data_IF_463639103753
#
_entry.id   IF_463639103753
#
_cell.length_a   1.000
_cell.length_b   1.000
_cell.length_c   1.000
_cell.angle_alpha   90.00
_cell.angle_beta   90.00
_cell.angle_gamma   90.00
#
_symmetry.space_group_name_H-M   'P 1'
#
loop_
_entity.id
_entity.type
_entity.pdbx_description
1 polymer ?
#
# COMPACT_ATOMS: atom_id res chain seq x y z
N UNK A 1 70.44 -29.10 11.29
CA UNK A 1 69.49 -28.70 11.20
C UNK A 1 67.94 -29.06 10.82
N UNK A 2 67.57 -29.57 11.31
CA UNK A 2 66.07 -29.72 10.66
C UNK A 2 64.93 -29.28 10.82
N UNK A 3 64.10 -29.06 9.79
CA UNK A 3 62.66 -28.66 10.11
C UNK A 3 62.46 -27.56 10.26
N UNK A 4 61.18 -26.64 9.47
CA UNK A 4 60.12 -27.37 8.17
C UNK A 4 58.78 -26.73 8.93
N UNK A 5 58.23 -26.32 7.97
CA UNK A 5 56.47 -26.17 7.75
C UNK A 5 55.80 -25.39 8.73
N UNK A 6 55.13 -24.17 8.52
CA UNK A 6 53.41 -23.49 8.56
C UNK A 6 52.73 -23.90 9.44
N UNK A 7 52.18 -23.61 10.10
CA UNK A 7 50.63 -23.86 9.97
C UNK A 7 50.19 -22.28 11.07
N UNK A 8 49.10 -21.80 9.73
CA UNK A 8 48.65 -20.43 10.64
C UNK A 8 47.32 -21.55 10.95
N UNK A 9 46.85 -21.73 12.39
CA UNK A 9 45.84 -22.23 12.86
C UNK A 9 44.03 -21.28 12.81
N UNK A 10 43.74 -20.75 12.04
CA UNK A 10 42.17 -20.41 12.20
C UNK A 10 41.42 -20.99 13.14
N UNK A 11 41.47 -20.02 14.66
CA UNK A 11 40.44 -20.33 15.51
C UNK A 11 38.82 -20.05 14.79
N UNK A 12 37.58 -20.58 13.92
CA UNK A 12 36.50 -20.61 13.96
C UNK A 12 35.77 -20.11 15.16
N UNK A 13 35.82 -18.57 15.77
CA UNK A 13 34.69 -18.53 16.81
C UNK A 13 33.52 -19.38 16.30
N UNK A 14 32.89 -19.74 17.19
CA UNK A 14 31.38 -20.63 17.23
C UNK A 14 30.60 -19.62 18.05
N UNK A 15 29.47 -19.21 17.07
CA UNK A 15 28.90 -18.07 17.65
C UNK A 15 27.73 -18.33 18.53
N UNK A 16 28.42 -17.91 19.93
CA UNK A 16 27.10 -18.18 21.02
C UNK A 16 26.00 -17.65 20.72
N UNK A 17 25.16 -18.64 20.04
CA UNK A 17 23.77 -18.35 19.82
C UNK A 17 23.27 -18.37 21.81
N UNK A 18 22.67 -17.09 21.36
CA UNK A 18 22.00 -16.84 23.36
C UNK A 18 20.70 -17.32 23.39
N UNK A 19 20.55 -18.72 23.85
CA UNK A 19 18.98 -18.95 24.60
C UNK A 19 17.97 -18.04 24.47
N UNK A 20 17.29 -17.74 23.81
CA UNK A 20 16.27 -16.65 23.62
C UNK A 20 15.49 -17.24 25.07
N UNK A 21 15.77 -16.41 26.37
CA UNK A 21 14.92 -16.47 27.58
C UNK A 21 13.48 -16.20 26.91
N UNK A 22 12.82 -16.48 27.69
CA UNK A 22 11.30 -16.08 27.01
C UNK A 22 10.56 -14.43 27.40
N UNK A 23 9.98 -13.52 26.61
CA UNK A 23 9.82 -12.18 26.61
C UNK A 23 9.07 -12.02 28.22
N UNK A 24 9.20 -12.03 29.07
CA UNK A 24 8.37 -11.04 30.05
C UNK A 24 7.64 -9.90 29.84
N UNK A 25 6.10 -10.80 29.41
CA UNK A 25 4.92 -9.61 29.13
C UNK A 25 5.06 -8.70 29.93
N UNK A 26 5.35 -8.15 30.74
CA UNK A 26 4.70 -7.44 32.21
C UNK A 26 5.90 -6.16 32.58
N UNK A 27 6.91 -6.52 31.60
CA UNK A 27 8.19 -4.89 31.67
C UNK A 27 7.75 -3.82 31.58
N UNK A 28 7.91 -2.93 31.53
CA UNK A 28 7.45 -1.39 31.39
C UNK A 28 7.71 -0.88 29.96
N UNK A 29 7.03 -0.53 29.12
CA UNK A 29 6.63 0.33 28.17
C UNK A 29 8.29 0.29 27.65
N UNK A 30 9.35 1.37 28.04
CA UNK A 30 10.55 1.73 27.88
C UNK A 30 11.40 0.53 27.74
N UNK A 31 11.63 -0.34 28.54
CA UNK A 31 12.02 -1.48 28.71
C UNK A 31 11.58 -2.65 27.35
N UNK A 32 10.47 -2.19 27.22
CA UNK A 32 9.61 -3.56 26.05
C UNK A 32 10.40 -3.10 24.62
N UNK A 33 10.38 -1.49 24.40
CA UNK A 33 10.75 -0.56 23.06
C UNK A 33 12.61 -0.99 23.17
N UNK A 34 12.97 -1.04 24.32
CA UNK A 34 14.71 -1.22 24.57
C UNK A 34 14.87 -3.02 24.06
N UNK A 35 13.52 -3.42 24.53
CA UNK A 35 14.45 -5.71 24.02
C UNK A 35 15.03 -5.44 25.43
N UNK A 36 15.20 -4.95 26.42
CA UNK A 36 15.74 -5.27 27.66
C UNK A 36 14.88 -5.73 28.70
N UNK A 37 15.43 -6.89 29.72
CA UNK A 37 14.58 -7.31 31.08
C UNK A 37 14.02 -6.01 31.64
N UNK A 38 13.13 -6.01 31.91
CA UNK A 38 12.59 -5.25 32.89
C UNK A 38 12.56 -5.50 34.58
N UNK A 39 12.68 -5.19 35.32
CA UNK A 39 12.58 -5.28 37.20
C UNK A 39 11.17 -4.87 37.02
N UNK A 40 10.01 -4.19 37.11
CA UNK A 40 9.25 -4.20 37.44
C UNK A 40 8.27 -3.24 38.45
N UNK A 41 9.77 -2.77 39.17
CA UNK A 41 9.51 -1.96 39.93
C UNK A 41 8.30 -0.70 39.72
N UNK A 42 7.53 -0.33 40.77
CA UNK A 42 6.69 0.72 40.61
C UNK A 42 6.97 2.03 41.43
N UNK A 43 7.00 3.48 41.02
CA UNK A 43 6.46 4.00 39.60
C UNK A 43 7.41 3.78 38.72
N UNK A 44 8.64 3.53 38.94
CA UNK A 44 9.63 3.25 37.61
C UNK A 44 10.52 2.29 37.68
N UNK A 45 10.55 1.66 36.58
CA UNK A 45 11.83 0.39 36.46
C UNK A 45 13.13 1.59 37.04
N UNK A 46 13.95 0.18 38.18
CA UNK A 46 15.17 0.91 38.14
C UNK A 46 15.97 1.11 37.27
N UNK A 47 15.81 -0.09 36.41
CA UNK A 47 16.81 -0.13 34.67
C UNK A 47 16.48 1.43 34.13
N UNK A 48 15.60 1.95 34.16
CA UNK A 48 15.25 3.21 33.56
C UNK A 48 15.67 4.43 34.45
N UNK A 49 15.09 4.38 35.60
CA UNK A 49 15.96 5.50 36.61
C UNK A 49 17.31 5.60 36.36
N UNK A 50 18.13 4.31 36.43
CA UNK A 50 19.67 4.07 37.00
C UNK A 50 20.46 4.54 35.82
N UNK A 51 19.42 4.55 34.41
CA UNK A 51 20.26 5.25 33.65
C UNK A 51 19.92 6.73 33.01
N UNK A 52 19.40 7.27 33.64
CA UNK A 52 18.58 8.72 33.80
C UNK A 52 17.21 8.89 32.70
N UNK A 53 17.10 7.48 32.41
CA UNK A 53 16.16 7.98 31.21
C UNK A 53 14.60 7.55 32.51
N UNK A 54 13.55 8.61 31.47
CA UNK A 54 12.02 8.77 32.12
C UNK A 54 11.82 7.20 31.60
N UNK A 55 10.82 6.36 32.78
CA UNK A 55 9.82 5.21 32.72
C UNK A 55 8.87 5.53 31.88
N UNK A 56 8.28 5.08 30.96
CA UNK A 56 6.86 5.45 30.32
C UNK A 56 5.91 4.64 31.01
N UNK A 57 5.97 3.81 32.48
CA UNK A 57 5.52 3.21 33.25
C UNK A 57 5.07 2.12 32.57
N UNK A 58 3.61 0.57 33.55
CA UNK A 58 3.63 -0.14 32.96
C UNK A 58 2.35 -0.12 32.00
N UNK A 59 2.25 -0.93 30.84
CA UNK A 59 0.97 -0.75 30.28
C UNK A 59 0.20 -1.87 30.69
N UNK A 60 -1.36 -1.00 30.77
CA UNK A 60 -2.28 -1.59 32.05
C UNK A 60 -3.72 -2.49 30.85
N UNK A 61 -3.17 -2.06 29.46
CA UNK A 61 -4.18 -2.59 28.23
C UNK A 61 -3.32 -3.27 27.11
N UNK A 62 -2.51 -4.19 27.20
CA UNK A 62 -2.24 -4.95 26.18
C UNK A 62 -3.43 -5.83 25.76
N UNK A 63 -4.65 -5.79 25.33
CA UNK A 63 -5.30 -6.63 24.91
C UNK A 63 -5.06 -5.80 23.03
N UNK A 64 -4.42 -6.94 22.35
CA UNK A 64 -4.71 -6.75 20.95
C UNK A 64 -5.86 -6.54 19.69
N UNK A 65 -6.74 -6.22 20.58
CA UNK A 65 -8.14 -5.91 19.70
C UNK A 65 -9.08 -5.44 20.38
N UNK A 66 -8.80 -3.70 20.15
CA UNK A 66 -10.28 -2.70 20.06
C UNK A 66 -9.10 -1.25 20.07
N UNK A 67 -9.57 -0.61 19.02
CA UNK A 67 -9.01 0.83 18.89
C UNK A 67 -10.83 0.97 18.05
N UNK A 68 -11.86 1.25 19.18
CA UNK A 68 -12.76 2.05 19.01
C UNK A 68 -13.35 2.93 19.93
N UNK A 69 -13.07 3.98 19.96
CA UNK A 69 -13.62 5.41 20.25
C UNK A 69 -13.54 5.95 21.56
N UNK A 70 -13.25 6.61 22.52
CA UNK A 70 -13.68 7.66 23.22
C UNK A 70 -13.27 8.98 22.91
N UNK A 71 -13.93 10.06 23.13
CA UNK A 71 -13.34 11.27 22.95
C UNK A 71 -13.47 11.93 24.42
N UNK A 72 -12.47 12.73 25.09
CA UNK A 72 -13.05 13.58 26.16
C UNK A 72 -12.52 14.81 26.42
N UNK A 73 -12.86 15.80 25.47
CA UNK A 73 -12.60 17.47 25.87
C UNK A 73 -11.36 17.80 26.50
N UNK A 74 -10.63 19.01 25.79
CA UNK A 74 -10.57 20.30 26.16
C UNK A 74 -10.26 21.39 25.08
N UNK A 75 -10.80 22.75 25.33
CA UNK A 75 -10.89 23.02 24.70
C UNK A 75 -9.46 24.75 24.44
N UNK A 76 -9.19 24.52 23.11
CA UNK A 76 -8.01 25.78 22.69
C UNK A 76 -8.54 26.50 21.23
N UNK A 77 -7.95 27.69 21.34
CA UNK A 77 -9.12 29.09 20.76
C UNK A 77 -9.44 29.17 19.56
N UNK A 78 -10.13 29.23 18.92
CA UNK A 78 -11.16 29.38 17.50
C UNK A 78 -10.14 30.21 16.44
N UNK A 79 -9.21 29.77 16.11
CA UNK A 79 -8.84 30.40 14.74
C UNK A 79 -10.35 30.74 13.60
N UNK A 80 -10.89 31.70 13.55
CA UNK A 80 -11.46 31.41 12.29
C UNK A 80 -10.97 31.20 11.18
N UNK A 81 -10.62 30.39 10.48
CA UNK A 81 -10.69 30.00 9.05
C UNK A 81 -11.83 30.16 8.12
N UNK A 82 -11.51 31.88 7.48
CA UNK A 82 -12.27 31.81 6.54
C UNK A 82 -12.36 30.94 5.02
N UNK A 83 -13.31 30.39 4.88
CA UNK A 83 -13.69 29.09 4.00
C UNK A 83 -13.22 30.06 2.76
N UNK A 84 -12.25 29.77 2.12
CA UNK A 84 -11.57 29.88 0.87
C UNK A 84 -12.30 28.44 0.18
N UNK A 85 -12.89 29.02 -1.49
CA UNK A 85 -13.52 28.06 -1.58
C UNK A 85 -12.32 26.86 -2.67
N UNK A 86 -12.41 25.91 -1.82
CA UNK A 86 -11.37 24.64 -2.42
C UNK A 86 -11.06 24.69 -4.12
N UNK A 87 -10.97 25.48 -4.74
CA UNK A 87 -10.30 25.48 -5.52
C UNK A 87 -8.95 24.56 -5.93
N UNK A 88 -8.57 23.57 -5.16
CA UNK A 88 -6.96 22.91 -5.46
C UNK A 88 -7.22 21.59 -5.43
N UNK A 89 -7.22 21.17 -6.55
CA UNK A 89 -7.12 20.18 -7.35
C UNK A 89 -6.00 19.13 -6.85
N UNK A 90 -5.11 18.64 -5.54
CA UNK A 90 -3.69 18.22 -5.16
C UNK A 90 -4.35 17.49 -4.27
N UNK A 91 -3.91 16.34 -4.14
CA UNK A 91 -4.11 15.14 -3.24
C UNK A 91 -5.25 14.61 -2.49
N UNK A 92 -6.12 14.47 -3.35
CA UNK A 92 -7.21 12.99 -2.63
C UNK A 92 -7.03 12.22 -2.22
N UNK A 93 -6.89 11.39 -0.79
CA UNK A 93 -6.60 10.46 -0.50
C UNK A 93 -7.52 9.32 -1.35
N UNK A 94 -6.69 8.03 -1.82
CA UNK A 94 -6.91 7.31 -2.72
C UNK A 94 -8.24 6.72 -1.79
N UNK A 95 -9.36 6.70 -2.90
CA UNK A 95 -10.71 5.86 -2.99
C UNK A 95 -10.62 4.69 -2.60
N UNK A 96 -10.87 4.12 -1.28
CA UNK A 96 -10.74 2.30 -0.96
C UNK A 96 -11.54 1.73 -2.36
N UNK A 97 -10.13 0.67 -2.93
CA UNK A 97 -10.41 -0.29 -4.41
C UNK A 97 -12.01 -0.80 -4.09
N UNK A 98 -12.65 -0.76 -3.07
CA UNK A 98 -13.84 -1.35 -3.04
C UNK A 98 -15.30 -0.67 -3.86
N UNK A 99 -15.27 0.38 -4.42
CA UNK A 99 -16.01 1.38 -4.78
C UNK A 99 -16.01 0.59 -6.16
N UNK A 100 -16.69 0.58 -7.01
CA UNK A 100 -17.04 -0.07 -8.31
C UNK A 100 -17.16 1.20 -9.33
N UNK A 101 -16.97 1.30 -10.22
CA UNK A 101 -16.32 2.45 -10.87
C UNK A 101 -17.91 2.65 -11.15
N UNK A 102 -17.81 4.30 -11.38
CA UNK A 102 -19.12 5.30 -12.21
C UNK A 102 -19.08 4.99 -13.43
N UNK A 103 -20.99 4.68 -13.78
CA UNK A 103 -20.33 4.29 -15.07
C UNK A 103 -22.09 3.19 -15.46
N UNK A 104 -22.08 2.56 -16.79
CA UNK A 104 -23.04 1.76 -17.64
C UNK A 104 -22.46 0.25 -17.12
N UNK A 105 -23.27 -0.46 -17.34
CA UNK A 105 -23.04 -2.66 -16.93
C UNK A 105 -21.82 -2.76 -17.84
N UNK A 106 -22.05 -2.18 -19.07
CA UNK A 106 -21.04 -2.07 -20.33
C UNK A 106 -19.38 -1.70 -19.62
N UNK A 107 -19.63 -0.53 -19.13
CA UNK A 107 -18.33 0.55 -18.79
C UNK A 107 -17.46 -0.62 -17.37
N UNK A 108 -18.42 -0.76 -16.63
CA UNK A 108 -17.98 -1.63 -15.23
C UNK A 108 -17.20 -2.98 -16.41
N UNK A 109 -18.08 -3.78 -16.68
CA UNK A 109 -17.57 -5.36 -17.58
C UNK A 109 -16.49 -4.73 -17.58
N UNK A 110 -15.80 -4.11 -18.89
CA UNK A 110 -14.67 -3.93 -19.82
C UNK A 110 -13.42 -3.27 -18.70
N UNK A 111 -13.66 -2.56 -17.52
CA UNK A 111 -13.13 -1.73 -16.71
C UNK A 111 -12.94 -3.64 -15.72
N UNK A 112 -13.21 -4.37 -15.49
CA UNK A 112 -13.38 -5.60 -14.81
C UNK A 112 -11.93 -6.21 -15.42
N UNK A 113 -12.51 -6.53 -16.97
CA UNK A 113 -11.52 -6.79 -18.11
C UNK A 113 -9.87 -6.39 -17.80
N UNK A 114 -10.05 -5.18 -17.60
CA UNK A 114 -8.63 -4.14 -17.43
C UNK A 114 -7.88 -4.65 -15.64
N UNK A 115 -8.72 -4.43 -14.99
CA UNK A 115 -8.23 -4.97 -13.54
C UNK A 115 -7.81 -6.70 -13.81
N UNK A 116 -8.67 -7.69 -14.51
CA UNK A 116 -7.92 -8.83 -14.92
C UNK A 116 -6.35 -8.94 -15.29
N UNK A 117 -5.96 -8.09 -16.18
CA UNK A 117 -5.11 -7.83 -17.06
C UNK A 117 -3.79 -7.09 -16.56
N UNK A 118 -3.99 -5.65 -15.79
CA UNK A 118 -3.61 -5.50 -15.05
C UNK A 118 -2.08 -6.31 -14.09
N UNK A 119 -3.39 -7.13 -13.54
CA UNK A 119 -2.14 -8.14 -13.25
C UNK A 119 -1.49 -9.04 -13.38
N UNK A 120 -1.78 -9.62 -14.75
CA UNK A 120 -1.17 -10.45 -15.62
C UNK A 120 -0.30 -9.86 -16.72
N UNK A 121 -0.88 -9.02 -17.72
CA UNK A 121 0.04 -8.37 -18.47
C UNK A 121 0.70 -7.29 -18.69
N UNK A 122 0.58 -6.48 -17.96
CA UNK A 122 1.29 -5.38 -17.61
C UNK A 122 2.51 -5.45 -16.79
N UNK A 123 2.19 -6.05 -15.59
CA UNK A 123 2.89 -6.28 -14.37
C UNK A 123 4.05 -6.72 -14.98
N UNK A 124 4.06 -7.37 -15.95
CA UNK A 124 5.31 -8.57 -15.92
C UNK A 124 6.81 -8.13 -16.02
N UNK A 125 7.38 -7.10 -16.10
CA UNK A 125 8.67 -6.27 -16.27
C UNK A 125 9.83 -6.22 -14.61
N UNK A 126 8.80 -5.56 -13.41
CA UNK A 126 9.02 -5.71 -12.64
C UNK A 126 8.32 -5.44 -10.93
N UNK A 127 8.30 -6.06 -10.51
CA UNK A 127 8.03 -6.43 -8.71
C UNK A 127 7.43 -5.02 -8.33
N UNK A 128 8.01 -3.95 -8.69
CA UNK A 128 7.47 -2.59 -8.19
C UNK A 128 6.38 -2.18 -9.07
N UNK A 129 6.39 -2.63 -10.28
CA UNK A 129 5.14 -2.39 -10.84
C UNK A 129 3.53 -2.80 -10.67
N UNK A 130 3.83 -3.85 -9.92
CA UNK A 130 2.21 -4.53 -9.64
C UNK A 130 1.30 -4.40 -8.89
N UNK A 131 1.69 -3.14 -7.85
CA UNK A 131 0.98 -2.56 -7.06
C UNK A 131 0.65 -1.61 -7.93
N UNK A 132 1.37 -0.84 -8.58
CA UNK A 132 1.03 0.41 -9.91
C UNK A 132 -0.55 0.13 -10.32
N UNK A 133 -0.42 -0.96 -11.08
CA UNK A 133 -1.38 -1.22 -12.16
C UNK A 133 -2.36 -2.15 -11.33
N UNK A 134 -2.19 -2.31 -10.45
CA UNK A 134 -3.60 -3.28 -9.28
C UNK A 134 -4.32 -2.34 -8.55
N UNK A 135 -3.49 -1.38 -7.82
CA UNK A 135 -3.82 -0.65 -6.80
C UNK A 135 -3.87 1.02 -7.22
N UNK A 136 -2.59 1.50 -8.06
CA UNK A 136 -2.80 2.90 -7.92
C UNK A 136 -3.17 3.20 -9.29
N UNK A 137 -3.41 2.79 -10.51
CA UNK A 137 -4.18 3.04 -11.50
C UNK A 137 -5.77 3.03 -11.06
N UNK A 138 -6.37 1.68 -10.74
CA UNK A 138 -7.36 1.87 -10.54
C UNK A 138 -8.21 2.93 -9.77
N UNK A 139 -7.17 3.59 -8.43
CA UNK A 139 -7.78 4.41 -7.51
C UNK A 139 -7.59 5.56 -8.84
N UNK A 140 -7.05 6.09 -9.45
CA UNK A 140 -7.04 7.29 -10.09
C UNK A 140 -7.86 7.42 -11.57
N UNK A 141 -8.83 6.33 -11.96
CA UNK A 141 -10.01 6.07 -12.68
C UNK A 141 -11.12 6.04 -12.34
N UNK A 142 -10.96 5.78 -10.63
CA UNK A 142 -12.43 6.62 -10.36
C UNK A 142 -11.82 7.99 -9.76
N UNK A 143 -10.92 8.55 -9.59
CA UNK A 143 -11.14 9.98 -9.06
C UNK A 143 -10.91 11.22 -10.10
N UNK A 144 -10.48 10.68 -11.75
CA UNK A 144 -10.10 11.04 -12.99
C UNK A 144 -10.78 10.69 -14.32
N UNK A 145 -11.94 11.62 -14.76
CA UNK A 145 -12.51 10.90 -15.76
C UNK A 145 -11.92 10.18 -17.21
N UNK A 146 -11.11 11.44 -17.21
CA UNK A 146 -10.27 11.07 -18.61
C UNK A 146 -9.64 9.74 -18.19
N UNK A 147 -9.09 9.44 -17.49
CA UNK A 147 -8.23 8.23 -16.69
C UNK A 147 -9.30 6.91 -17.02
N UNK A 148 -10.45 7.31 -15.87
CA UNK A 148 -11.47 5.80 -16.20
C UNK A 148 -11.47 5.43 -17.87
N UNK A 149 -12.17 6.48 -18.82
CA UNK A 149 -12.66 6.50 -19.76
C UNK A 149 -11.41 5.47 -20.78
N UNK A 150 -10.05 6.22 -20.74
CA UNK A 150 -8.75 5.33 -21.25
C UNK A 150 -8.71 4.00 -20.91
N UNK A 151 -8.96 3.77 -19.45
CA UNK A 151 -8.91 2.32 -19.46
C UNK A 151 -10.06 1.34 -19.35
N UNK A 152 -10.82 1.65 -19.76
CA UNK A 152 -11.94 1.43 -20.04
C UNK A 152 -11.99 1.03 -21.31
N UNK A 153 -11.84 1.63 -22.09
CA UNK A 153 -11.16 1.31 -24.00
C UNK A 153 -9.81 0.34 -23.89
N UNK A 154 -9.07 0.72 -23.01
CA UNK A 154 -7.88 -0.53 -22.62
C UNK A 154 -8.41 -1.61 -22.81
N UNK A 155 -9.47 -2.25 -21.90
CA UNK A 155 -10.24 -3.61 -21.09
C UNK A 155 -11.05 -3.74 -22.24
N UNK A 156 -11.88 -2.84 -22.79
CA UNK A 156 -12.69 -3.61 -24.26
C UNK A 156 -11.64 -3.31 -25.28
N UNK A 157 -10.75 -3.16 -25.81
CA UNK A 157 -10.15 -3.39 -26.88
C UNK A 157 -8.86 -5.01 -26.67
N UNK A 158 -8.64 -5.00 -25.41
CA UNK A 158 -7.73 -6.25 -24.44
C UNK A 158 -8.58 -7.42 -24.77
N UNK A 159 -10.41 -7.28 -24.48
CA UNK A 159 -10.94 -8.12 -24.69
C UNK A 159 -11.44 -8.31 -26.37
N UNK A 160 -11.18 -7.60 -27.21
CA UNK A 160 -11.83 -7.59 -28.00
C UNK A 160 -10.64 -8.62 -28.97
N UNK A 161 -9.38 -8.14 -28.76
CA UNK A 161 -7.93 -8.89 -29.02
C UNK A 161 -8.44 -10.31 -28.70
N UNK A 162 -8.91 -10.72 -27.47
CA UNK A 162 -8.57 -12.13 -26.94
C UNK A 162 -9.88 -12.77 -27.99
N UNK A 163 -11.05 -12.07 -28.27
CA UNK A 163 -12.43 -13.02 -28.63
C UNK A 163 -11.86 -12.99 -29.89
N UNK A 164 -12.13 -11.74 -30.79
CA UNK A 164 -11.66 -11.61 -32.05
C UNK A 164 -11.07 -12.22 -32.78
N UNK A 165 -9.83 -12.75 -32.28
CA UNK A 165 -8.45 -13.24 -33.32
C UNK A 165 -7.97 -11.75 -33.97
N UNK A 166 -6.57 -12.22 -34.98
CA UNK A 166 -6.72 -11.24 -35.83
C UNK A 166 -7.95 -11.22 -36.92
N UNK A 167 -7.54 -9.34 -36.97
CA UNK A 167 -8.81 -8.93 -38.30
C UNK A 167 -8.60 -9.40 -39.57
N UNK A 168 -9.71 -10.30 -39.97
CA UNK A 168 -9.58 -10.80 -41.03
C UNK A 168 -9.58 -10.21 -42.04
N UNK A 169 -10.13 -9.08 -42.36
CA UNK A 169 -10.32 -7.69 -43.20
C UNK A 169 -10.65 -6.28 -43.35
N UNK A 170 -9.41 -5.65 -43.19
CA UNK A 170 -8.98 -3.90 -42.69
C UNK A 170 -9.99 -3.64 -43.53
N UNK A 171 -10.73 -3.97 -44.28
CA UNK A 171 -11.64 -2.61 -45.19
C UNK A 171 -13.56 -2.93 -44.74
N UNK A 172 -13.40 -3.97 -44.02
CA UNK A 172 -14.64 -4.32 -43.28
C UNK A 172 -15.06 -2.84 -42.00
N UNK A 173 -16.53 -2.46 -41.98
CA UNK A 173 -16.58 -1.50 -40.71
C UNK A 173 -16.84 -2.29 -39.57
N UNK A 174 -16.00 -1.05 -38.29
CA UNK A 174 -15.71 -1.31 -37.77
C UNK A 174 -16.64 -1.78 -36.70
N UNK A 175 -16.36 -2.95 -35.92
CA UNK A 175 -17.56 -3.59 -35.32
C UNK A 175 -17.94 -2.95 -34.16
N UNK A 176 -19.12 -3.30 -33.12
CA UNK A 176 -19.95 -2.49 -32.31
C UNK A 176 -18.93 -2.12 -31.36
N UNK A 177 -18.14 -3.14 -30.58
CA UNK A 177 -17.02 -3.19 -29.88
C UNK A 177 -16.11 -2.10 -30.11
N UNK A 178 -15.34 -1.62 -31.59
CA UNK A 178 -14.59 -1.43 -32.19
C UNK A 178 -14.82 0.32 -31.83
N UNK A 179 -16.03 0.87 -32.08
CA UNK A 179 -16.77 1.89 -31.68
C UNK A 179 -16.85 2.37 -30.89
N UNK A 180 -17.04 1.36 -29.71
CA UNK A 180 -16.93 1.15 -28.44
C UNK A 180 -15.79 1.93 -27.63
N UNK A 181 -14.46 1.09 -28.47
CA UNK A 181 -13.22 1.68 -27.66
C UNK A 181 -13.05 3.09 -27.76
N UNK A 182 -13.07 3.42 -29.48
CA UNK A 182 -13.35 4.30 -30.26
C UNK A 182 -13.46 5.55 -29.21
N UNK A 183 -15.31 5.56 -29.03
CA UNK A 183 -15.54 6.54 -28.07
C UNK A 183 -15.07 6.71 -27.01
N UNK A 184 -14.62 5.70 -26.27
CA UNK A 184 -14.29 6.00 -24.94
C UNK A 184 -12.66 6.36 -24.54
N UNK A 185 -12.13 6.16 -25.80
CA UNK A 185 -10.73 6.72 -26.01
C UNK A 185 -10.94 8.36 -26.25
N UNK A 186 -11.40 8.46 -26.99
CA UNK A 186 -12.23 10.05 -27.70
C UNK A 186 -12.70 10.92 -26.42
N UNK A 187 -13.57 10.47 -25.28
CA UNK A 187 -13.68 10.89 -24.44
C UNK A 187 -12.47 11.07 -23.19
N UNK A 188 -11.84 9.91 -23.24
CA UNK A 188 -10.44 10.15 -22.43
C UNK A 188 -9.26 11.30 -23.12
N UNK A 189 -9.11 11.62 -24.42
CA UNK A 189 -8.83 12.64 -24.74
C UNK A 189 -9.16 14.15 -24.78
N UNK A 190 -10.70 14.01 -24.38
CA UNK A 190 -11.26 15.47 -24.43
C UNK A 190 -10.99 15.81 -22.72
N UNK A 191 -11.08 15.22 -22.09
CA UNK A 191 -10.73 15.91 -20.61
C UNK A 191 -8.87 15.90 -20.58
N UNK A 192 -8.51 16.10 -21.72
CA UNK A 192 -7.04 16.49 -21.39
C UNK A 192 -6.50 17.69 -21.91
N UNK A 193 -7.56 18.31 -22.87
CA UNK A 193 -7.89 19.49 -23.34
C UNK A 193 -8.50 20.71 -22.38
#
# INVERSE_FOLDING_TARGET
MKSATDTVAGTVAKRRIRPGKPKVKTGCITCKIRRVKCDEAKPACVRCTSTGRKCDGYDINANPRSRKNEATENPLPRRQITMLPATSSALSIPRPLLADISGTEIERFYFHCFRAVAGEAVGIRHKYNSLFWKESVPQYCYAVESMKHAFIAFGAAYHNFQTTGERVDPTAPPSKTERFIIQQYSLAMRGLA
#
